data_IF_286957440322
#
_entry.id   IF_286957440322
#
_cell.length_a   1.000
_cell.length_b   1.000
_cell.length_c   1.000
_cell.angle_alpha   90.00
_cell.angle_beta   90.00
_cell.angle_gamma   90.00
#
_symmetry.space_group_name_H-M   'P 1'
#
loop_
_entity.id
_entity.type
_entity.pdbx_description
1 polymer ?
#
# COMPACT_ATOMS: atom_id res chain seq x y z
N UNK A 1 -10.80 14.01 -19.96
CA UNK A 1 -9.70 13.12 -20.33
C UNK A 1 -8.17 14.26 -19.87
N UNK A 2 -8.29 15.17 -19.97
CA UNK A 2 -7.65 15.65 -19.51
C UNK A 2 -7.18 16.45 -17.94
N UNK A 3 -8.03 15.83 -17.02
CA UNK A 3 -8.84 15.18 -15.87
C UNK A 3 -7.93 14.40 -15.28
N UNK A 4 -8.16 12.93 -16.12
CA UNK A 4 -7.44 11.68 -16.02
C UNK A 4 -6.29 11.64 -15.72
N UNK A 5 -5.26 12.51 -17.56
CA UNK A 5 -4.05 12.68 -17.16
C UNK A 5 -3.64 12.91 -15.91
N UNK A 6 -4.26 14.37 -15.73
CA UNK A 6 -3.51 14.89 -14.22
C UNK A 6 -3.68 14.29 -12.90
N UNK A 7 -4.57 12.88 -12.80
CA UNK A 7 -4.69 12.58 -12.05
C UNK A 7 -3.25 11.48 -11.43
N UNK A 8 -3.05 10.73 -13.13
CA UNK A 8 -2.52 9.77 -13.32
C UNK A 8 -0.98 10.60 -12.69
N UNK A 9 -0.60 11.79 -13.59
CA UNK A 9 0.01 12.24 -13.19
C UNK A 9 0.66 12.67 -12.10
N UNK A 10 0.19 12.90 -10.96
CA UNK A 10 -0.12 13.11 -9.30
C UNK A 10 -0.05 11.87 -8.79
N UNK A 11 -0.47 11.02 -9.39
CA UNK A 11 -0.30 9.82 -8.54
C UNK A 11 1.22 9.13 -8.91
N UNK A 12 1.77 9.61 -10.22
CA UNK A 12 3.17 9.32 -10.25
C UNK A 12 4.03 10.26 -9.38
N UNK A 13 3.32 11.40 -9.22
CA UNK A 13 4.71 12.42 -8.49
C UNK A 13 4.37 11.95 -7.10
N UNK A 14 3.75 11.89 -6.55
CA UNK A 14 3.50 11.24 -5.30
C UNK A 14 4.19 10.18 -4.89
N UNK A 15 4.26 9.04 -5.92
CA UNK A 15 5.32 7.93 -5.86
C UNK A 15 6.84 8.01 -5.84
N UNK A 16 7.44 8.91 -6.60
CA UNK A 16 8.50 9.56 -7.41
C UNK A 16 9.24 10.26 -5.64
N UNK A 17 8.10 10.88 -5.70
CA UNK A 17 8.04 11.69 -3.76
C UNK A 17 8.59 10.87 -3.01
N UNK A 18 7.65 9.80 -2.84
CA UNK A 18 7.73 8.61 -1.64
C UNK A 18 9.10 7.89 -1.93
N UNK A 19 9.21 7.68 -2.94
CA UNK A 19 10.78 6.84 -3.51
C UNK A 19 12.03 7.47 -2.92
N UNK A 20 12.33 9.28 -3.13
CA UNK A 20 12.93 10.11 -2.74
C UNK A 20 13.09 10.08 -1.46
N UNK A 21 11.88 10.59 -0.90
CA UNK A 21 11.86 10.99 0.47
C UNK A 21 12.42 9.13 1.61
N UNK A 22 12.01 8.18 0.77
CA UNK A 22 12.21 6.81 1.33
C UNK A 22 13.94 7.05 1.48
N UNK A 23 14.86 7.01 0.10
CA UNK A 23 16.21 7.04 -0.24
C UNK A 23 16.56 8.08 1.04
N UNK A 24 16.17 9.29 1.08
CA UNK A 24 16.65 9.99 2.47
C UNK A 24 16.66 9.47 3.49
N UNK A 25 14.94 9.06 3.92
CA UNK A 25 15.63 8.21 5.25
C UNK A 25 16.49 6.91 5.35
N UNK A 26 16.15 6.57 4.79
CA UNK A 26 17.30 5.28 4.61
C UNK A 26 18.72 5.45 4.68
N UNK A 27 18.74 6.60 4.20
CA UNK A 27 20.70 7.18 3.99
C UNK A 27 21.00 7.33 5.30
N UNK A 28 20.22 8.21 6.32
CA UNK A 28 19.89 8.64 7.65
C UNK A 28 21.03 7.27 8.31
N UNK A 29 22.35 7.55 9.10
CA UNK A 29 23.15 6.86 9.71
C UNK A 29 21.98 6.06 11.28
N UNK A 30 22.33 4.54 11.45
CA UNK A 30 21.00 3.48 11.92
C UNK A 30 21.91 3.47 13.21
N UNK A 31 22.62 4.48 14.05
CA UNK A 31 22.93 4.32 15.51
C UNK A 31 24.15 3.23 15.59
N UNK A 32 24.81 3.37 16.94
CA UNK A 32 25.89 2.30 17.50
C UNK A 32 25.46 0.95 16.84
N UNK A 33 26.21 -0.22 17.24
CA UNK A 33 25.66 -1.58 17.56
C UNK A 33 24.37 -1.92 18.24
N UNK A 34 24.35 -1.55 19.65
CA UNK A 34 23.13 -2.31 20.60
C UNK A 34 21.93 -1.57 19.19
N UNK A 35 22.07 0.00 18.85
CA UNK A 35 20.43 0.21 18.24
C UNK A 35 20.16 -0.66 17.38
N UNK A 36 21.02 -0.99 16.12
CA UNK A 36 20.93 -1.33 14.85
C UNK A 36 20.47 -3.00 14.97
N UNK A 37 21.21 -3.79 16.34
CA UNK A 37 20.98 -4.97 16.75
C UNK A 37 19.36 -5.00 17.44
N UNK A 38 19.08 -4.13 18.03
CA UNK A 38 17.44 -4.18 18.31
C UNK A 38 16.33 -3.88 17.30
N UNK A 39 17.12 -3.13 16.21
CA UNK A 39 16.14 -2.55 14.59
C UNK A 39 16.26 -4.41 14.43
N UNK A 40 17.19 -4.70 14.09
CA UNK A 40 17.07 -6.49 12.98
C UNK A 40 15.47 -7.29 14.11
N UNK A 41 16.35 -7.14 15.06
CA UNK A 41 15.00 -8.02 15.75
C UNK A 41 13.69 -7.41 15.33
N UNK A 42 13.41 -6.24 15.46
CA UNK A 42 12.35 -5.75 15.39
C UNK A 42 11.69 -6.20 13.45
N UNK A 43 12.93 -5.61 12.59
CA UNK A 43 12.54 -5.69 11.71
C UNK A 43 11.91 -7.51 11.14
N UNK A 44 12.82 -8.31 11.63
CA UNK A 44 12.84 -9.50 11.34
C UNK A 44 11.39 -10.03 11.67
N UNK A 45 11.11 -9.98 13.18
CA UNK A 45 9.71 -10.16 13.77
C UNK A 45 8.53 -9.37 13.26
N UNK A 46 8.31 -8.07 12.41
CA UNK A 46 7.54 -7.29 12.06
C UNK A 46 7.23 -7.90 10.39
N UNK A 47 8.74 -8.17 9.76
CA UNK A 47 8.40 -9.23 8.06
C UNK A 47 7.89 -10.46 8.50
N UNK A 48 7.94 -11.65 9.26
CA UNK A 48 7.49 -12.75 9.91
C UNK A 48 5.92 -12.18 9.95
N UNK A 49 5.62 -11.49 10.95
CA UNK A 49 3.70 -11.15 11.26
C UNK A 49 2.97 -10.95 9.60
N UNK A 50 4.19 -9.83 8.92
CA UNK A 50 3.49 -9.45 7.22
C UNK A 50 3.51 -10.51 6.44
N UNK A 51 4.16 -11.29 6.73
CA UNK A 51 4.01 -12.56 5.52
C UNK A 51 3.26 -13.64 6.49
N UNK A 52 2.82 -13.81 7.51
CA UNK A 52 1.80 -14.21 8.32
C UNK A 52 0.28 -14.05 7.61
N UNK A 53 0.43 -12.85 8.00
CA UNK A 53 -0.82 -11.78 7.55
C UNK A 53 -1.50 -11.79 6.26
N UNK A 54 -0.19 -11.15 5.38
CA UNK A 54 -0.48 -11.41 3.55
C UNK A 54 -0.68 -13.12 3.13
N UNK A 55 -0.45 -14.16 3.67
CA UNK A 55 -0.80 -15.30 3.20
C UNK A 55 -2.19 -15.22 3.71
N UNK A 56 -2.63 -14.99 4.61
CA UNK A 56 -4.08 -15.58 4.99
C UNK A 56 -4.84 -14.98 4.32
N UNK A 57 -4.32 -13.64 3.58
CA UNK A 57 -5.16 -12.50 3.61
C UNK A 57 -5.61 -12.22 1.84
N UNK A 58 -4.28 -13.11 1.33
CA UNK A 58 -4.15 -13.60 -0.37
C UNK A 58 -4.88 -14.77 -0.37
N UNK A 59 -5.50 -15.46 0.62
CA UNK A 59 -6.27 -16.82 0.31
C UNK A 59 -7.97 -16.02 0.42
N UNK A 60 -8.13 -14.96 1.55
CA UNK A 60 -9.40 -14.72 1.37
C UNK A 60 -9.48 -13.90 -0.20
N UNK A 61 -8.80 -12.93 -0.75
CA UNK A 61 -8.79 -12.06 -1.64
C UNK A 61 -9.03 -13.14 -2.79
N UNK A 62 -8.23 -14.32 -2.72
CA UNK A 62 -8.93 -15.30 -4.03
C UNK A 62 -10.12 -15.70 -3.30
N UNK A 63 -10.55 -15.96 -2.75
CA UNK A 63 -12.18 -16.79 -2.24
C UNK A 63 -13.43 -15.27 -2.80
N UNK A 64 -13.01 -13.84 -2.65
CA UNK A 64 -13.68 -12.55 -2.52
C UNK A 64 -13.63 -12.72 -4.23
N UNK A 65 -12.43 -12.42 -5.15
CA UNK A 65 -12.38 -12.43 -6.46
C UNK A 65 -13.23 -13.48 -7.31
N UNK A 66 -13.72 -14.19 -6.48
CA UNK A 66 -14.21 -15.73 -7.40
C UNK A 66 -15.63 -15.64 -7.17
N UNK A 67 -16.14 -15.20 -6.28
CA UNK A 67 -17.53 -14.73 -6.09
C UNK A 67 -18.29 -13.39 -6.45
N UNK A 68 -16.75 -12.51 -6.53
CA UNK A 68 -17.77 -11.30 -7.42
C UNK A 68 -17.72 -12.03 -9.13
N UNK A 69 -16.67 -12.65 -9.53
CA UNK A 69 -16.50 -12.86 -10.91
C UNK A 69 -18.19 -14.05 -10.89
N UNK A 70 -18.14 -14.92 -10.10
CA UNK A 70 -19.36 -15.66 -9.93
C UNK A 70 -20.80 -14.92 -10.20
N UNK A 71 -20.95 -14.08 -9.15
CA UNK A 71 -22.35 -13.49 -8.96
C UNK A 71 -22.22 -12.02 -9.83
N UNK A 72 -21.45 -11.47 -9.75
CA UNK A 72 -21.26 -10.10 -10.52
C UNK A 72 -21.54 -10.32 -12.17
N UNK A 73 -20.05 -10.76 -12.43
CA UNK A 73 -19.99 -10.75 -13.47
C UNK A 73 -20.28 -11.66 -14.47
N UNK A 74 -21.01 -12.58 -14.26
CA UNK A 74 -21.52 -14.21 -14.45
C UNK A 74 -23.11 -13.77 -14.57
N UNK A 75 -23.04 -12.95 -13.65
CA UNK A 75 -24.95 -13.08 -13.17
C UNK A 75 -25.47 -14.25 -12.94
N UNK A 76 -24.97 -15.29 -12.55
CA UNK A 76 -25.44 -16.53 -12.25
C UNK A 76 -26.89 -16.21 -11.38
N UNK A 77 -27.50 -15.37 -10.88
CA UNK A 77 -28.38 -15.28 -9.84
C UNK A 77 -29.71 -15.08 -11.12
N UNK A 78 -29.49 -14.68 -11.86
CA UNK A 78 -30.82 -14.39 -12.62
C UNK A 78 -31.68 -13.12 -11.89
N UNK A 79 -30.71 -12.21 -11.54
CA UNK A 79 -32.03 -11.16 -10.69
C UNK A 79 -31.90 -9.90 -11.81
N UNK A 80 -33.34 -9.76 -12.17
CA UNK A 80 -33.74 -8.75 -13.33
C UNK A 80 -33.72 -7.00 -12.38
N UNK A 81 -32.88 -7.22 -10.81
CA UNK A 81 -32.29 -5.53 -10.94
C UNK A 81 -30.68 -5.04 -11.48
N UNK A 82 -30.18 -6.34 -11.35
CA UNK A 82 -28.67 -6.40 -12.27
C UNK A 82 -28.81 -5.80 -13.64
N UNK A 83 -30.06 -6.93 -14.29
CA UNK A 83 -30.48 -6.62 -15.84
C UNK A 83 -30.40 -4.86 -16.46
N UNK A 84 -30.95 -4.21 -14.76
CA UNK A 84 -31.37 -2.66 -15.45
C UNK A 84 -30.82 -2.08 -14.97
N UNK A 85 -29.93 -2.30 -14.21
CA UNK A 85 -28.53 -1.34 -13.96
C UNK A 85 -27.55 -1.54 -15.13
N UNK A 86 -27.44 -2.52 -15.86
CA UNK A 86 -26.64 -3.13 -16.87
C UNK A 86 -27.08 -2.24 -18.20
N UNK A 87 -28.45 -2.66 -18.23
CA UNK A 87 -29.00 -1.81 -19.35
C UNK A 87 -29.34 -0.45 -19.48
N UNK A 88 -29.66 0.11 -18.54
CA UNK A 88 -29.54 1.37 -18.16
C UNK A 88 -28.23 2.30 -19.10
N UNK A 89 -27.96 1.64 -19.76
CA UNK A 89 -26.67 2.68 -20.83
C UNK A 89 -25.57 3.06 -20.23
N UNK A 90 -24.60 2.64 -19.50
CA UNK A 90 -23.37 3.00 -19.26
C UNK A 90 -22.72 1.83 -18.58
N UNK A 91 -22.82 0.78 -18.28
CA UNK A 91 -22.23 -0.12 -17.67
C UNK A 91 -22.22 -1.28 -18.76
N UNK A 92 -21.80 -1.70 -20.13
CA UNK A 92 -21.44 -2.88 -20.67
C UNK A 92 -20.72 -4.30 -19.69
N UNK A 93 -21.20 -4.47 -18.67
CA UNK A 93 -20.98 -5.46 -17.60
C UNK A 93 -20.73 -6.92 -19.07
N UNK A 94 -19.75 -7.19 -19.89
CA UNK A 94 -20.04 -8.04 -20.76
C UNK A 94 -18.72 -8.79 -20.65
N UNK A 95 -17.20 -8.48 -19.42
CA UNK A 95 -16.42 -9.28 -18.98
C UNK A 95 -16.00 -9.08 -17.45
N UNK A 96 -15.11 -9.93 -16.72
CA UNK A 96 -15.10 -9.73 -15.35
C UNK A 96 -14.22 -8.49 -14.73
N UNK A 97 -14.55 -7.30 -15.49
CA UNK A 97 -13.94 -5.72 -14.85
C UNK A 97 -14.07 -5.70 -13.47
N UNK A 98 -15.35 -5.86 -13.01
CA UNK A 98 -15.60 -5.84 -11.86
C UNK A 98 -14.57 -6.30 -10.44
N UNK A 99 -14.69 -7.90 -10.77
CA UNK A 99 -13.35 -8.74 -10.35
C UNK A 99 -12.21 -8.62 -10.47
N UNK A 100 -11.83 -7.87 -11.60
CA UNK A 100 -10.02 -7.51 -12.29
C UNK A 100 -10.23 -6.21 -11.18
N UNK A 101 -10.71 -5.23 -11.25
CA UNK A 101 -10.43 -3.70 -10.70
C UNK A 101 -10.47 -4.33 -9.01
N UNK A 102 -11.11 -4.92 -8.41
CA UNK A 102 -10.73 -5.43 -7.34
C UNK A 102 -9.23 -6.42 -6.80
N UNK A 103 -8.94 -6.82 -7.56
CA UNK A 103 -7.58 -7.63 -7.98
C UNK A 103 -6.55 -6.45 -7.76
N UNK A 104 -7.05 -5.44 -8.99
CA UNK A 104 -5.86 -4.34 -9.16
C UNK A 104 -5.66 -4.15 -7.95
N UNK A 105 -7.08 -3.08 -6.71
CA UNK A 105 -7.24 -2.64 -5.56
C UNK A 105 -5.64 -3.45 -4.85
N UNK A 106 -6.64 -4.75 -4.87
CA UNK A 106 -6.21 -5.53 -3.78
C UNK A 106 -4.29 -5.56 -3.34
N UNK A 107 -4.26 -5.46 -4.76
CA UNK A 107 -2.42 -5.19 -5.00
C UNK A 107 -1.75 -4.25 -4.70
N UNK A 108 -2.59 -3.16 -5.08
CA UNK A 108 -2.13 -2.30 -4.67
C UNK A 108 -2.06 -1.51 -3.00
N UNK A 109 -3.25 -2.06 -2.68
CA UNK A 109 -3.27 -2.29 -1.04
C UNK A 109 -2.37 -2.88 -0.53
N UNK A 110 -1.82 -4.00 -0.57
CA UNK A 110 -0.70 -4.72 -0.09
C UNK A 110 0.81 -4.22 -0.43
N UNK A 111 0.76 -3.52 -1.51
CA UNK A 111 2.04 -3.00 -1.99
C UNK A 111 2.07 -2.03 -1.03
N UNK A 112 1.09 -0.83 -0.75
CA UNK A 112 1.47 0.19 -0.13
C UNK A 112 1.64 -0.11 1.32
N UNK A 113 0.90 -0.96 2.07
CA UNK A 113 1.24 -1.90 3.65
C UNK A 113 2.68 -2.25 3.51
N UNK A 114 2.78 -2.70 3.01
CA UNK A 114 4.52 -3.55 2.62
C UNK A 114 5.40 -2.37 2.36
N UNK A 115 5.62 -1.44 1.72
CA UNK A 115 6.18 -0.43 1.78
C UNK A 115 5.92 0.82 3.12
N UNK A 116 5.13 0.78 3.40
CA UNK A 116 4.67 1.68 4.57
C UNK A 116 5.02 0.76 6.02
N UNK A 117 5.17 -0.67 6.28
CA UNK A 117 5.94 -1.61 7.01
C UNK A 117 7.64 -1.07 6.88
N UNK A 118 7.81 -1.42 5.72
CA UNK A 118 9.27 -1.66 5.24
C UNK A 118 9.51 -0.01 5.95
N UNK A 119 9.51 0.87 5.21
CA UNK A 119 10.46 2.19 5.63
C UNK A 119 9.83 2.75 7.23
N UNK A 120 8.83 2.38 7.85
CA UNK A 120 8.18 2.40 9.76
C UNK A 120 9.37 2.13 10.23
N UNK A 121 9.90 0.26 10.30
CA UNK A 121 10.44 -0.36 10.48
C UNK A 121 12.43 0.29 10.89
N UNK A 122 12.50 0.46 9.48
CA UNK A 122 13.39 1.39 9.22
C UNK A 122 14.46 2.43 9.75
N UNK A 123 13.12 3.55 9.55
CA UNK A 123 13.02 4.87 10.17
C UNK A 123 13.14 4.89 12.06
N UNK A 124 12.47 4.04 12.64
CA UNK A 124 12.61 3.64 13.99
C UNK A 124 13.75 4.09 14.50
N UNK A 125 14.75 2.84 14.05
CA UNK A 125 16.24 2.97 14.44
C UNK A 125 16.71 4.46 14.41
N UNK A 126 16.81 4.90 12.77
CA UNK A 126 17.23 6.29 12.58
C UNK A 126 16.99 7.39 13.14
N UNK A 127 15.43 7.61 13.63
CA UNK A 127 15.05 8.71 14.74
C UNK A 127 15.38 8.29 16.01
N UNK A 128 15.60 7.30 16.69
CA UNK A 128 15.71 6.95 17.92
C UNK A 128 17.68 7.60 17.98
N UNK A 129 18.22 7.24 16.69
CA UNK A 129 20.11 7.98 16.57
C UNK A 129 19.79 9.32 16.65
N UNK A 130 19.21 9.97 15.87
CA UNK A 130 18.77 11.67 15.50
C UNK A 130 18.60 11.74 16.19
N UNK A 131 17.53 11.39 17.78
CA UNK A 131 17.06 12.18 18.75
C UNK A 131 18.19 12.22 20.13
N UNK A 132 19.54 11.27 19.37
CA UNK A 132 20.65 11.85 20.41
C UNK A 132 21.46 13.27 20.11
N UNK A 133 20.86 13.74 18.82
CA UNK A 133 21.34 14.95 18.63
C UNK A 133 20.47 16.50 18.29
N UNK A 134 19.26 16.08 18.97
CA UNK A 134 18.33 16.67 19.42
C UNK A 134 16.64 16.08 18.42
N UNK A 135 16.10 16.76 19.26
CA UNK A 135 14.03 16.81 19.04
C UNK A 135 14.03 17.26 17.23
N UNK A 136 14.67 18.38 16.96
CA UNK A 136 14.60 18.67 14.82
C UNK A 136 15.13 17.73 14.14
N UNK A 137 16.18 16.92 14.24
CA UNK A 137 16.73 16.05 13.55
C UNK A 137 15.88 14.48 13.29
N UNK A 138 15.70 14.27 14.50
CA UNK A 138 14.79 13.18 15.01
C UNK A 138 13.10 13.21 14.35
N UNK A 139 12.66 14.65 14.40
CA UNK A 139 11.22 14.54 13.88
C UNK A 139 11.30 14.79 12.44
N UNK A 140 12.11 15.19 11.67
CA UNK A 140 12.05 15.53 10.31
C UNK A 140 12.36 14.05 10.12
N UNK A 141 13.29 13.29 10.31
CA UNK A 141 13.42 11.69 9.89
C UNK A 141 11.91 11.10 9.97
N UNK A 142 10.76 11.05 11.18
CA UNK A 142 9.91 10.66 11.88
C UNK A 142 9.05 10.95 10.82
N UNK A 143 9.07 12.20 10.50
CA UNK A 143 7.94 13.20 9.72
C UNK A 143 7.99 12.53 7.89
N UNK A 144 9.22 12.51 7.73
CA UNK A 144 9.77 12.33 6.62
C UNK A 144 9.52 10.59 6.08
N UNK A 145 9.60 9.55 6.99
CA UNK A 145 8.81 8.17 7.16
C UNK A 145 7.72 7.98 6.84
N UNK A 146 6.68 8.43 7.83
CA UNK A 146 5.47 8.60 7.68
C UNK A 146 4.99 9.57 6.24
N UNK A 147 5.47 10.21 5.96
CA UNK A 147 5.26 11.30 4.08
C UNK A 147 5.45 9.70 3.53
N UNK A 148 6.37 9.07 3.36
CA UNK A 148 6.19 8.40 2.54
C UNK A 148 5.44 7.13 2.46
N UNK A 149 4.83 6.66 4.22
CA UNK A 149 3.76 5.69 3.83
C UNK A 149 2.44 6.32 2.70
N UNK A 150 2.05 7.91 3.68
CA UNK A 150 1.01 8.72 3.37
C UNK A 150 0.98 9.14 1.44
N UNK A 151 2.23 9.10 1.22
CA UNK A 151 2.22 9.19 -0.31
C UNK A 151 1.99 8.06 -1.12
N UNK A 152 2.51 6.92 -0.89
CA UNK A 152 2.53 5.43 -1.18
C UNK A 152 1.02 4.82 -1.02
N UNK A 153 0.65 5.42 -0.20
CA UNK A 153 -1.22 5.13 -0.39
C UNK A 153 -2.02 5.48 -1.35
N UNK A 154 -1.79 7.16 -1.14
CA UNK A 154 -2.29 7.82 -2.00
C UNK A 154 -1.64 8.44 -3.35
N UNK A 155 -0.92 7.89 -3.46
CA UNK A 155 0.07 7.48 -5.55
C UNK A 155 -0.53 6.25 -5.87
#
# INVERSE_FOLDING_TARGET
MTELYIAIGAGVLALLVAAFLFRLVTNQPSGGHAVQEIGALIQEGAMAFLRREYTILAGFVVIIFIVLAVLIDFNVTGNSTIENLISDGNLSVTGPWTAIAYLAGAIGSALAGYIGMNIAVRGNTRTATAAETGLNPALRIAFNSGAVMGLTVVG
#
